data_IF_196233910431
#
_entry.id   IF_196233910431
#
_cell.length_a   1.000
_cell.length_b   1.000
_cell.length_c   1.000
_cell.angle_alpha   90.00
_cell.angle_beta   90.00
_cell.angle_gamma   90.00
#
_symmetry.space_group_name_H-M   'P 1'
#
loop_
_entity.id
_entity.type
_entity.pdbx_description
1 polymer ?
#
# COMPACT_ATOMS: atom_id res chain seq x y z
N UNK A 1 -3.00 -10.96 20.39
CA UNK A 1 -3.84 -10.11 20.49
C UNK A 1 -5.49 -10.95 20.61
N UNK A 2 -6.44 -10.42 21.22
CA UNK A 2 -7.42 -11.50 21.44
C UNK A 2 -8.68 -11.68 20.18
N UNK A 3 -8.76 -13.50 19.72
CA UNK A 3 -9.37 -13.48 18.28
C UNK A 3 -10.69 -12.75 18.36
N UNK A 4 -11.44 -11.73 19.49
CA UNK A 4 -12.59 -11.49 19.06
C UNK A 4 -12.29 -10.27 18.95
N UNK A 5 -11.46 -9.16 19.54
CA UNK A 5 -11.05 -7.75 18.57
C UNK A 5 -11.00 -8.15 17.48
N UNK A 6 -10.00 -9.05 16.66
CA UNK A 6 -10.18 -8.98 15.25
C UNK A 6 -10.99 -9.18 14.29
N UNK A 7 -11.86 -10.04 15.20
CA UNK A 7 -12.88 -9.99 14.37
C UNK A 7 -13.83 -8.75 14.02
N UNK A 8 -13.33 -7.81 14.65
CA UNK A 8 -14.38 -6.71 14.16
C UNK A 8 -13.52 -5.70 13.01
N UNK A 9 -12.01 -6.10 13.21
CA UNK A 9 -11.58 -5.36 11.61
C UNK A 9 -11.63 -6.01 10.81
N UNK A 10 -11.42 -7.50 10.53
CA UNK A 10 -11.52 -8.11 9.45
C UNK A 10 -12.73 -7.35 8.52
N UNK A 11 -12.19 -7.12 7.20
CA UNK A 11 -13.19 -6.73 6.15
C UNK A 11 -13.86 -7.80 5.67
N UNK A 12 -13.43 -9.02 5.69
CA UNK A 12 -14.44 -10.45 5.44
C UNK A 12 -15.50 -10.45 6.50
N UNK A 13 -15.41 -10.39 7.71
CA UNK A 13 -16.41 -10.32 8.48
C UNK A 13 -17.36 -9.10 9.19
N UNK A 14 -16.54 -8.01 8.79
CA UNK A 14 -17.35 -6.61 9.01
C UNK A 14 -17.45 -5.89 8.04
N UNK A 15 -18.86 -5.27 7.60
CA UNK A 15 -19.48 -4.93 6.54
C UNK A 15 -18.47 -3.55 6.48
N UNK A 16 -18.50 -2.61 7.62
CA UNK A 16 -17.78 -1.21 7.79
C UNK A 16 -16.62 -1.42 7.34
N UNK A 17 -15.59 -2.43 7.83
CA UNK A 17 -14.42 -2.12 7.05
C UNK A 17 -14.36 -2.65 6.28
N UNK A 18 -14.85 -3.38 4.97
CA UNK A 18 -14.85 -3.80 3.66
C UNK A 18 -15.45 -2.36 2.84
N UNK A 19 -16.06 -1.73 3.59
CA UNK A 19 -16.22 0.01 2.82
C UNK A 19 -14.95 0.90 3.13
N UNK A 20 -15.09 0.97 4.07
CA UNK A 20 -13.63 1.62 4.43
C UNK A 20 -12.43 1.35 3.66
N UNK A 21 -12.57 -0.10 3.34
CA UNK A 21 -11.46 -0.73 2.72
C UNK A 21 -11.06 -0.21 1.13
N UNK A 22 -12.73 -0.68 0.60
CA UNK A 22 -13.16 0.06 -0.87
C UNK A 22 -12.92 1.66 -0.96
N UNK A 23 -13.15 2.29 0.00
CA UNK A 23 -13.17 3.71 -0.63
C UNK A 23 -11.67 4.17 -0.15
N UNK A 24 -11.02 3.61 0.81
CA UNK A 24 -9.22 4.21 0.30
C UNK A 24 -9.14 3.85 -0.45
N UNK A 25 -8.85 2.63 -1.43
CA UNK A 25 -8.33 1.64 -2.74
C UNK A 25 -8.52 2.46 -4.02
N UNK A 26 -10.17 2.86 -3.69
CA UNK A 26 -10.57 3.46 -4.93
C UNK A 26 -10.19 5.06 -4.66
N UNK A 27 -9.76 5.33 -3.16
CA UNK A 27 -8.95 7.00 -3.74
C UNK A 27 -7.71 6.67 -3.84
N UNK A 28 -6.98 5.85 -3.31
CA UNK A 28 -5.63 5.68 -3.64
C UNK A 28 -5.38 5.45 -5.48
N UNK A 29 -6.34 4.56 -5.85
CA UNK A 29 -6.25 4.28 -7.04
C UNK A 29 -6.50 5.49 -8.19
N UNK A 30 -6.75 6.78 -7.88
CA UNK A 30 -7.53 7.86 -8.50
C UNK A 30 -5.97 8.16 -8.68
N UNK A 31 -4.81 8.37 -7.67
CA UNK A 31 -3.61 8.75 -7.48
C UNK A 31 -2.44 8.00 -8.11
N UNK A 32 -2.51 6.58 -8.41
CA UNK A 32 -1.67 5.45 -8.75
C UNK A 32 -1.00 5.60 -7.77
N UNK A 33 -0.89 5.57 -6.57
CA UNK A 33 -0.62 5.22 -5.05
C UNK A 33 -0.66 3.98 -4.73
N UNK A 34 0.20 3.08 -3.92
CA UNK A 34 0.21 1.86 -2.98
C UNK A 34 -0.22 2.50 -1.55
N UNK A 35 -0.62 1.86 -0.76
CA UNK A 35 -0.54 2.06 0.80
C UNK A 35 0.67 2.08 1.17
N UNK A 36 1.70 1.30 0.73
CA UNK A 36 2.68 1.27 1.64
C UNK A 36 3.70 2.89 1.48
N UNK A 37 3.11 3.19 0.31
CA UNK A 37 3.62 5.03 0.12
C UNK A 37 3.19 5.94 0.98
N UNK A 38 2.40 5.40 1.37
CA UNK A 38 1.62 6.55 2.30
C UNK A 38 3.00 6.39 3.84
N UNK A 39 3.65 6.13 3.65
CA UNK A 39 4.63 5.58 5.37
C UNK A 39 5.56 6.77 5.30
N UNK A 40 5.22 7.84 5.91
CA UNK A 40 6.53 8.43 5.59
C UNK A 40 7.75 8.68 6.90
N UNK A 41 9.00 8.34 6.05
CA UNK A 41 10.52 8.19 6.75
C UNK A 41 10.98 9.16 8.05
N UNK A 42 10.01 10.24 8.23
CA UNK A 42 10.45 11.54 9.09
C UNK A 42 9.89 11.04 10.08
N UNK A 43 8.61 9.94 10.48
CA UNK A 43 7.80 10.16 11.82
C UNK A 43 8.25 8.74 12.31
N UNK A 44 9.57 8.24 12.06
CA UNK A 44 9.30 6.90 12.82
C UNK A 44 10.86 6.20 11.97
N UNK A 45 11.52 6.03 13.21
CA UNK A 45 13.11 5.37 12.98
C UNK A 45 13.22 3.97 12.10
N UNK A 46 11.91 3.70 12.31
CA UNK A 46 11.81 1.93 11.40
C UNK A 46 11.35 1.84 10.35
N UNK A 47 10.96 2.85 9.74
CA UNK A 47 10.49 2.86 8.41
C UNK A 47 11.21 3.42 7.75
N UNK A 48 12.25 4.46 8.13
CA UNK A 48 13.23 4.71 7.11
C UNK A 48 14.67 3.74 7.39
N UNK A 49 15.14 2.94 8.27
CA UNK A 49 15.87 2.41 8.31
C UNK A 49 15.53 1.05 7.39
N UNK A 50 14.09 0.50 7.52
CA UNK A 50 13.49 -0.19 6.31
C UNK A 50 13.55 -0.03 4.96
N UNK A 51 13.53 1.01 4.89
CA UNK A 51 13.52 2.08 3.39
C UNK A 51 15.40 1.89 3.02
N UNK A 52 16.27 2.34 3.65
CA UNK A 52 17.57 2.03 3.65
C UNK A 52 18.16 0.83 3.42
N UNK A 53 17.35 -0.79 3.90
CA UNK A 53 17.45 -2.08 3.47
C UNK A 53 17.11 -2.70 1.89
N UNK A 54 15.98 -1.32 1.73
CA UNK A 54 15.15 -2.26 0.22
C UNK A 54 16.14 -1.44 -0.63
N UNK A 55 16.09 -2.51 -1.83
CA UNK A 55 16.98 -2.20 -3.07
C UNK A 55 16.77 -0.79 -3.97
N UNK A 56 17.43 -0.01 -4.20
CA UNK A 56 17.42 1.44 -4.75
C UNK A 56 16.24 1.73 -6.20
N UNK A 57 16.24 0.41 -6.70
CA UNK A 57 15.19 0.28 -7.99
C UNK A 57 13.43 0.49 -6.99
N UNK A 58 13.33 0.08 -6.13
CA UNK A 58 12.07 0.11 -5.42
C UNK A 58 11.72 1.41 -4.56
N UNK A 59 13.00 1.62 -4.13
CA UNK A 59 12.68 3.25 -3.47
C UNK A 59 12.70 4.21 -4.96
N UNK A 60 13.33 4.19 -5.93
CA UNK A 60 12.94 4.78 -7.03
C UNK A 60 11.49 4.85 -7.38
N UNK A 61 11.11 3.81 -7.77
CA UNK A 61 9.91 3.57 -8.29
C UNK A 61 8.75 4.65 -7.19
N UNK A 62 9.12 3.86 -5.83
CA UNK A 62 8.12 4.53 -4.74
C UNK A 62 8.21 5.81 -5.27
N UNK A 63 9.39 6.76 -5.18
CA UNK A 63 9.38 8.13 -5.32
C UNK A 63 8.93 8.77 -6.55
N UNK A 64 8.65 7.73 -7.78
CA UNK A 64 8.46 7.88 -8.86
C UNK A 64 6.66 8.19 -9.00
N UNK A 65 6.09 7.13 -8.14
CA UNK A 65 4.49 7.03 -7.56
C UNK A 65 4.12 8.48 -7.10
N UNK A 66 4.93 9.16 -6.19
CA UNK A 66 4.84 10.23 -5.16
C UNK A 66 4.79 11.23 -6.27
N UNK A 67 6.16 11.55 -6.59
CA UNK A 67 6.33 13.15 -7.33
C UNK A 67 5.08 12.98 -8.64
N UNK A 68 4.68 12.26 -9.56
CA UNK A 68 3.16 11.76 -10.16
C UNK A 68 2.15 11.96 -9.25
N UNK A 69 1.57 11.67 -8.21
CA UNK A 69 0.36 11.59 -7.51
C UNK A 69 0.52 13.35 -7.17
N UNK A 70 1.72 13.51 -6.27
CA UNK A 70 2.00 15.26 -5.86
C UNK A 70 1.37 16.23 -7.11
N UNK A 71 2.16 15.76 -8.32
CA UNK A 71 2.03 16.61 -9.79
C UNK A 71 0.09 16.83 -10.21
N UNK A 72 -0.71 15.43 -10.01
CA UNK A 72 -1.60 15.54 -10.18
C UNK A 72 -2.62 16.21 -8.96
N UNK A 73 -2.75 15.96 -7.80
CA UNK A 73 -2.72 16.96 -7.01
C UNK A 73 -2.90 18.49 -7.06
N UNK A 74 -1.69 18.96 -7.56
CA UNK A 74 -1.55 20.32 -7.44
C UNK A 74 -2.11 20.83 -8.89
N UNK A 75 -2.54 20.20 -9.81
CA UNK A 75 -3.57 19.94 -11.11
C UNK A 75 -4.75 19.94 -10.30
N UNK A 76 -5.24 19.24 -9.66
CA UNK A 76 -7.04 18.77 -9.13
C UNK A 76 -7.34 17.64 -10.04
N UNK A 77 -6.55 16.91 -10.49
CA UNK A 77 -6.66 16.25 -11.78
C UNK A 77 -6.74 14.71 -11.53
N UNK A 78 -7.29 13.53 -12.03
CA UNK A 78 -6.84 12.20 -11.98
C UNK A 78 -6.39 11.50 -12.74
N UNK A 79 -5.61 10.49 -12.55
CA UNK A 79 -5.21 9.33 -13.81
C UNK A 79 -6.53 8.78 -14.32
N UNK A 80 -6.48 8.74 -15.92
CA UNK A 80 -7.21 8.57 -16.91
C UNK A 80 -7.67 6.74 -16.39
N UNK A 81 -8.80 6.52 -16.55
CA UNK A 81 -9.50 5.26 -16.15
C UNK A 81 -8.54 4.21 -16.48
N UNK A 82 -8.06 4.08 -17.98
CA UNK A 82 -7.11 2.86 -18.36
C UNK A 82 -6.36 2.37 -17.87
N UNK A 83 -5.35 3.81 -17.42
CA UNK A 83 -4.07 3.32 -16.47
C UNK A 83 -4.29 3.37 -14.89
N UNK A 84 -5.64 3.16 -14.50
CA UNK A 84 -6.02 2.95 -13.13
C UNK A 84 -6.45 1.59 -13.62
N UNK A 85 -6.34 0.58 -14.43
CA UNK A 85 -6.81 -0.75 -14.84
C UNK A 85 -5.43 -1.32 -14.67
N UNK A 86 -4.55 -1.23 -15.00
CA UNK A 86 -3.46 -1.20 -15.41
C UNK A 86 -2.21 -1.89 -13.88
N UNK A 87 -3.02 -0.75 -13.15
CA UNK A 87 -2.57 -0.77 -11.65
C UNK A 87 -3.09 -1.87 -10.75
N UNK A 88 -3.96 -2.55 -11.53
CA UNK A 88 -4.99 -3.55 -10.39
C UNK A 88 -4.66 -4.80 -11.15
N UNK A 89 -4.19 -4.98 -12.15
CA UNK A 89 -3.22 -6.43 -12.61
C UNK A 89 -2.88 -7.42 -11.61
N UNK A 90 -1.84 -6.93 -10.90
CA UNK A 90 -1.11 -7.03 -9.52
C UNK A 90 -1.73 -6.85 -8.53
N UNK A 91 -3.02 -6.21 -8.09
CA UNK A 91 -3.51 -6.05 -7.19
C UNK A 91 -5.04 -7.11 -6.85
N UNK A 92 -5.45 -7.20 -7.68
CA UNK A 92 -6.72 -8.26 -7.63
C UNK A 92 -6.13 -9.81 -7.62
N UNK A 93 -5.35 -9.86 -8.47
CA UNK A 93 -4.30 -11.34 -8.54
C UNK A 93 -3.87 -11.50 -6.89
N UNK A 94 -2.84 -10.33 -6.31
CA UNK A 94 -2.55 -10.66 -4.70
C UNK A 94 -3.66 -10.23 -3.86
N UNK A 95 -4.86 -9.80 -3.93
CA UNK A 95 -6.17 -9.91 -3.11
C UNK A 95 -6.70 -11.31 -2.99
N UNK A 96 -6.94 -11.77 -4.20
CA UNK A 96 -7.73 -13.58 -4.48
C UNK A 96 -6.59 -14.55 -4.62
N UNK A 97 -5.39 -14.43 -4.43
CA UNK A 97 -4.40 -15.43 -4.20
C UNK A 97 -3.56 -15.23 -3.56
N UNK A 98 -3.72 -15.49 -2.03
CA UNK A 98 -2.99 -15.66 -0.41
C UNK A 98 -1.25 -15.48 -0.83
N UNK A 99 -0.91 -15.12 -2.35
CA UNK A 99 0.86 -14.89 -2.33
C UNK A 99 0.47 -13.27 -3.03
N UNK A 100 0.59 -12.32 -2.59
CA UNK A 100 2.22 -11.96 -2.48
C UNK A 100 1.74 -11.50 -0.72
N UNK A 101 3.17 -11.73 -0.05
CA UNK A 101 3.42 -10.89 0.98
C UNK A 101 5.12 -10.29 0.88
N UNK A 102 4.15 -9.27 -0.31
CA UNK A 102 5.85 -8.44 -1.19
C UNK A 102 6.01 -7.22 -0.49
N UNK A 103 6.19 -6.87 0.94
CA UNK A 103 7.43 -6.01 0.83
C UNK A 103 7.38 -5.86 2.88
N UNK A 104 6.88 -5.73 3.16
CA UNK A 104 7.41 -5.13 4.55
C UNK A 104 6.78 -6.27 5.44
N UNK A 105 6.20 -7.41 5.32
CA UNK A 105 6.21 -8.95 5.89
C UNK A 105 7.50 -9.78 5.79
N UNK A 106 7.70 -10.02 4.59
CA UNK A 106 9.16 -10.34 4.30
C UNK A 106 10.74 -9.51 4.99
N UNK A 107 10.52 -8.47 5.16
CA UNK A 107 11.33 -7.89 5.43
C UNK A 107 10.92 -8.05 7.08
N UNK A 108 9.63 -8.23 7.53
CA UNK A 108 9.71 -8.00 9.09
C UNK A 108 10.14 -9.77 9.23
N UNK A 109 10.00 -10.83 8.64
CA UNK A 109 10.40 -11.69 8.90
C UNK A 109 12.19 -12.17 8.54
N UNK A 110 12.78 -11.18 8.22
CA UNK A 110 14.28 -10.85 7.60
C UNK A 110 14.93 -10.20 9.14
N UNK A 111 13.59 -9.25 9.81
CA UNK A 111 13.81 -8.63 11.06
C UNK A 111 13.69 -9.57 11.96
N UNK A 112 12.65 -10.68 12.19
CA UNK A 112 12.80 -11.55 13.30
C UNK A 112 13.21 -12.50 13.45
N UNK A 113 14.04 -13.15 12.25
CA UNK A 113 15.44 -14.27 12.33
C UNK A 113 16.69 -13.61 13.30
N UNK A 114 16.57 -13.40 14.45
CA UNK A 114 18.02 -12.70 15.40
C UNK A 114 17.09 -13.12 16.87
#
# INVERSE_FOLDING_TARGET
MSTFLQSFIDPKKNFLARMHMKAISTRLRRYGLRYDDLYDQYYSMDIKEAMNRLPREVVDARNQRLKRAMDLSMKHEYLPKDLQVLLYLPLVLFICLGHVEIDVVRILRMLSDR
#
